data_IF_757039162095
#
_entry.id   IF_757039162095
#
_cell.length_a   1.000
_cell.length_b   1.000
_cell.length_c   1.000
_cell.angle_alpha   90.00
_cell.angle_beta   90.00
_cell.angle_gamma   90.00
#
_symmetry.space_group_name_H-M   'P 1'
#
loop_
_entity.id
_entity.type
_entity.pdbx_description
1 polymer ?
#
# COMPACT_ATOMS: atom_id res chain seq x y z
N UNK A 1 -15.28 31.69 -10.52
CA UNK A 1 -14.19 31.85 -10.99
C UNK A 1 -13.20 31.02 -12.02
N UNK A 2 -11.96 31.15 -12.38
CA UNK A 2 -11.33 30.05 -13.55
C UNK A 2 -11.40 28.28 -12.93
N UNK A 3 -11.29 28.56 -11.71
CA UNK A 3 -11.51 26.41 -10.97
C UNK A 3 -12.36 26.20 -11.23
N UNK A 4 -13.99 26.66 -11.46
CA UNK A 4 -14.95 26.00 -11.55
C UNK A 4 -15.02 26.58 -12.98
N UNK A 5 -14.68 26.94 -13.91
CA UNK A 5 -14.99 26.45 -14.84
C UNK A 5 -14.30 25.03 -15.61
N UNK A 6 -13.40 25.07 -14.94
CA UNK A 6 -12.14 23.74 -15.47
C UNK A 6 -13.02 22.23 -14.86
N UNK A 7 -13.64 22.56 -13.88
CA UNK A 7 -14.20 21.41 -12.83
C UNK A 7 -15.65 21.07 -13.86
N UNK A 8 -16.08 21.25 -14.60
CA UNK A 8 -16.90 21.27 -15.41
C UNK A 8 -17.11 20.66 -16.55
N UNK A 9 -15.50 20.87 -17.27
CA UNK A 9 -14.96 19.92 -18.22
C UNK A 9 -14.24 18.52 -18.83
N UNK A 10 -14.09 18.46 -17.11
CA UNK A 10 -13.09 17.16 -16.78
C UNK A 10 -13.89 16.59 -15.72
N UNK A 11 -14.30 14.99 -16.14
CA UNK A 11 -14.77 14.42 -14.85
C UNK A 11 -13.98 13.90 -14.29
N UNK A 12 -14.07 14.38 -12.71
CA UNK A 12 -13.38 13.46 -11.95
C UNK A 12 -14.13 12.45 -11.31
N UNK A 13 -13.11 11.64 -10.90
CA UNK A 13 -13.44 9.98 -10.20
C UNK A 13 -12.66 9.41 -9.44
N UNK A 14 -13.31 9.06 -8.19
CA UNK A 14 -12.83 8.62 -7.00
C UNK A 14 -13.09 7.04 -7.09
N UNK A 15 -11.74 6.55 -7.77
CA UNK A 15 -11.90 5.05 -8.01
C UNK A 15 -11.40 4.15 -6.44
N UNK A 16 -11.19 4.89 -5.42
CA UNK A 16 -11.65 4.21 -4.09
C UNK A 16 -12.64 3.98 -3.56
N UNK A 17 -13.74 4.45 -4.32
CA UNK A 17 -14.86 4.77 -3.48
C UNK A 17 -15.43 3.10 -3.13
N UNK A 18 -15.97 2.63 -1.40
CA UNK A 18 -16.27 1.94 -1.46
C UNK A 18 -14.96 0.91 -0.73
N UNK A 19 -14.02 1.60 -0.53
CA UNK A 19 -12.57 1.21 0.47
C UNK A 19 -12.49 1.51 1.74
N UNK A 20 -12.58 0.48 2.36
CA UNK A 20 -12.33 1.00 4.09
C UNK A 20 -11.10 1.52 3.96
N UNK A 21 -10.77 2.88 4.44
CA UNK A 21 -9.28 3.31 4.58
C UNK A 21 -8.98 2.95 6.03
N UNK A 22 -7.29 2.69 6.17
CA UNK A 22 -6.88 2.52 7.39
C UNK A 22 -6.60 4.05 7.84
N UNK A 23 -6.30 4.13 8.70
CA UNK A 23 -5.81 5.38 9.72
C UNK A 23 -4.29 5.40 9.49
N UNK A 24 -4.06 6.73 9.33
CA UNK A 24 -2.26 6.80 8.46
C UNK A 24 -1.70 6.78 10.44
N UNK A 25 -0.57 6.00 10.21
CA UNK A 25 -0.06 6.03 11.30
C UNK A 25 1.28 7.05 11.76
N UNK A 26 0.70 8.18 12.45
CA UNK A 26 1.43 9.54 12.31
C UNK A 26 1.94 9.20 13.79
N UNK A 27 2.64 9.02 14.49
CA UNK A 27 3.43 9.38 15.72
C UNK A 27 3.62 10.84 15.71
N UNK A 28 2.26 11.61 16.29
CA UNK A 28 3.08 12.67 16.95
C UNK A 28 3.61 13.74 16.93
N UNK A 29 3.35 14.44 15.82
CA UNK A 29 3.28 16.14 15.75
C UNK A 29 1.89 16.50 15.66
N UNK A 30 1.81 17.39 16.83
CA UNK A 30 1.09 18.12 16.96
C UNK A 30 0.14 18.97 15.86
N UNK A 31 0.54 18.91 14.81
CA UNK A 31 0.40 20.22 13.52
C UNK A 31 -0.72 19.55 12.07
N UNK A 32 -0.35 18.33 12.17
CA UNK A 32 -1.08 17.49 11.48
C UNK A 32 -2.53 17.45 11.44
N UNK A 33 -3.92 17.57 10.77
CA UNK A 33 -4.95 17.25 10.71
C UNK A 33 -5.18 15.64 11.13
N UNK A 34 -6.04 15.27 12.68
CA UNK A 34 -6.03 13.89 12.90
C UNK A 34 -6.19 12.52 12.33
N UNK A 35 -6.91 13.15 11.24
CA UNK A 35 -7.57 12.13 10.07
C UNK A 35 -7.21 12.09 8.64
N UNK A 36 -5.19 12.16 8.47
CA UNK A 36 -4.84 11.20 7.50
C UNK A 36 -4.74 10.07 7.22
N UNK A 37 -5.84 8.96 6.30
CA UNK A 37 -5.61 8.11 5.76
C UNK A 37 -4.75 7.80 4.77
N UNK A 38 -3.82 6.37 4.78
CA UNK A 38 -2.93 5.42 4.31
C UNK A 38 -3.68 5.62 2.66
N UNK A 39 -3.03 6.63 1.86
CA UNK A 39 -3.25 6.64 0.18
C UNK A 39 -3.24 5.27 -0.26
N UNK A 40 -1.82 4.26 0.31
CA UNK A 40 -1.56 3.70 -0.86
C UNK A 40 -2.81 2.21 -0.45
N UNK A 41 -4.03 2.25 -1.16
CA UNK A 41 -5.00 1.17 -1.19
C UNK A 41 -4.49 0.57 -2.23
N UNK A 42 -4.11 0.66 -3.82
CA UNK A 42 -3.62 -0.01 -5.15
C UNK A 42 -2.72 -1.12 -4.52
N UNK A 43 -2.19 -1.42 -3.22
CA UNK A 43 -1.14 -2.30 -3.30
C UNK A 43 -1.57 -3.43 -2.75
N UNK A 44 -2.95 -3.37 -2.43
CA UNK A 44 -3.98 -5.11 -2.21
C UNK A 44 -4.58 -5.16 -3.45
N UNK A 45 -4.40 -6.26 -3.71
CA UNK A 45 -5.23 -7.07 -5.21
C UNK A 45 -6.70 -7.14 -4.86
N UNK A 46 -7.14 -7.30 -3.47
CA UNK A 46 -8.68 -7.10 -3.05
C UNK A 46 -9.29 -5.77 -3.39
N UNK A 47 -8.67 -4.44 -3.31
CA UNK A 47 -8.99 -3.12 -3.58
C UNK A 47 -8.76 -2.74 -4.93
N UNK A 48 -7.53 -3.22 -5.69
CA UNK A 48 -7.65 -3.23 -7.08
C UNK A 48 -8.61 -3.66 -7.65
N UNK A 49 -9.56 -4.55 -7.32
CA UNK A 49 -10.86 -5.55 -7.93
C UNK A 49 -11.91 -4.01 -7.86
N UNK A 50 -11.87 -3.70 -6.57
CA UNK A 50 -12.90 -2.82 -6.19
C UNK A 50 -12.64 -0.93 -7.54
N UNK A 51 -11.05 -1.07 -7.25
CA UNK A 51 -10.75 0.34 -8.25
C UNK A 51 -11.11 0.25 -9.64
N UNK A 52 -10.61 -0.90 -10.35
CA UNK A 52 -11.23 -1.21 -11.48
C UNK A 52 -13.07 -1.51 -11.99
N UNK A 53 -13.61 -1.80 -11.02
CA UNK A 53 -14.83 -2.09 -11.04
C UNK A 53 -15.42 -0.39 -11.12
N UNK A 54 -14.94 0.39 -10.00
CA UNK A 54 -15.38 1.90 -10.02
C UNK A 54 -15.16 2.29 -11.35
N UNK A 55 -13.36 2.28 -11.90
CA UNK A 55 -12.98 2.76 -13.26
C UNK A 55 -14.40 2.13 -14.27
N UNK A 56 -14.35 1.08 -14.70
CA UNK A 56 -15.33 0.14 -15.52
C UNK A 56 -16.64 1.27 -15.64
N UNK A 57 -17.08 1.04 -14.18
CA UNK A 57 -18.61 1.69 -14.38
C UNK A 57 -18.39 3.30 -14.80
N UNK A 58 -17.14 4.12 -14.69
CA UNK A 58 -17.07 5.37 -14.93
C UNK A 58 -17.18 5.57 -16.37
N UNK A 59 -16.23 4.87 -16.97
CA UNK A 59 -16.15 4.73 -18.29
C UNK A 59 -17.01 4.12 -19.19
N UNK A 60 -17.72 3.26 -18.54
CA UNK A 60 -19.01 2.94 -19.43
C UNK A 60 -20.15 4.16 -19.16
N UNK A 61 -20.30 5.19 -18.21
CA UNK A 61 -21.09 6.04 -18.59
C UNK A 61 -20.48 7.22 -19.11
N UNK A 62 -18.97 7.52 -19.59
CA UNK A 62 -18.47 8.44 -20.95
C UNK A 62 -18.75 8.19 -21.95
N UNK A 63 -17.92 6.60 -22.08
CA UNK A 63 -18.79 5.84 -23.46
C UNK A 63 -19.17 5.26 -23.25
N UNK A 64 -20.60 5.11 -24.14
CA UNK A 64 -21.33 4.27 -23.96
C UNK A 64 -21.33 3.45 -25.05
N UNK A 65 -21.02 3.58 -26.05
CA UNK A 65 -20.66 2.92 -27.42
C UNK A 65 -19.31 1.67 -27.13
N UNK A 66 -18.54 1.81 -26.45
CA UNK A 66 -17.29 1.17 -25.75
C UNK A 66 -17.87 0.28 -24.39
N UNK A 67 -18.51 0.61 -24.26
CA UNK A 67 -19.26 -0.09 -22.68
C UNK A 67 -19.08 -1.44 -22.69
N UNK A 68 -19.54 -2.75 -23.53
CA UNK A 68 -19.16 -3.86 -24.23
C UNK A 68 -17.75 -4.26 -24.14
N UNK A 69 -16.96 -3.69 -24.51
CA UNK A 69 -15.71 -3.50 -24.63
C UNK A 69 -14.70 -3.91 -23.20
N UNK A 70 -15.68 -2.32 -22.32
CA UNK A 70 -14.96 -2.32 -21.11
C UNK A 70 -15.72 -2.90 -20.07
N UNK A 71 -16.34 -3.52 -20.28
CA UNK A 71 -16.87 -4.95 -19.47
C UNK A 71 -16.36 -6.21 -19.44
N UNK A 72 -16.09 -6.19 -20.71
CA UNK A 72 -14.76 -7.65 -20.99
C UNK A 72 -13.45 -7.40 -20.44
N UNK A 73 -12.74 -5.98 -20.72
CA UNK A 73 -11.62 -5.95 -20.47
C UNK A 73 -11.96 -6.36 -18.36
N UNK A 74 -12.47 -5.33 -18.00
CA UNK A 74 -12.88 -6.04 -16.43
C UNK A 74 -12.71 -7.46 -16.21
N UNK A 75 -13.84 -7.77 -17.27
CA UNK A 75 -13.77 -9.67 -16.22
C UNK A 75 -12.42 -10.48 -16.33
N UNK A 76 -11.49 -10.06 -17.67
CA UNK A 76 -10.22 -10.37 -17.50
C UNK A 76 -9.45 -9.80 -16.89
N UNK A 77 -9.64 -8.39 -16.07
CA UNK A 77 -8.22 -7.75 -15.35
C UNK A 77 -8.80 -8.70 -13.75
N UNK A 78 -10.42 -8.85 -13.81
CA UNK A 78 -10.84 -9.32 -12.18
C UNK A 78 -10.31 -10.96 -11.97
N UNK A 79 -10.30 -11.48 -13.16
CA UNK A 79 -9.80 -13.03 -13.26
C UNK A 79 -8.21 -13.24 -12.97
N UNK A 80 -7.06 -12.00 -13.31
CA UNK A 80 -6.11 -11.58 -13.55
C UNK A 80 -5.44 -11.67 -11.94
N UNK A 81 -6.52 -10.08 -11.70
CA UNK A 81 -6.45 -9.89 -9.94
C UNK A 81 -6.51 -11.23 -9.25
N UNK A 82 -7.64 -12.05 -9.14
CA UNK A 82 -8.08 -13.50 -8.62
C UNK A 82 -6.96 -13.95 -8.58
N UNK A 83 -6.20 -14.41 -9.44
CA UNK A 83 -5.35 -15.51 -10.03
C UNK A 83 -3.75 -15.14 -8.91
N UNK A 84 -3.61 -14.02 -8.89
CA UNK A 84 -2.69 -13.36 -8.37
C UNK A 84 -3.03 -13.08 -6.40
N UNK A 85 -4.10 -13.17 -6.28
CA UNK A 85 -4.41 -13.08 -4.88
C UNK A 85 -4.30 -14.40 -4.14
N UNK A 86 -5.15 -15.25 -5.18
CA UNK A 86 -4.61 -17.10 -4.70
C UNK A 86 -3.37 -17.40 -4.83
N UNK A 87 -2.28 -16.60 -5.73
CA UNK A 87 -0.84 -17.20 -5.85
C UNK A 87 -0.32 -16.69 -4.48
N UNK A 88 -0.60 -15.31 -4.10
CA UNK A 88 -0.02 -14.71 -2.79
C UNK A 88 -0.66 -15.49 -1.47
N UNK A 89 -1.93 -15.98 -1.48
CA UNK A 89 -2.17 -16.60 -0.58
C UNK A 89 -1.38 -17.77 -0.30
N UNK A 90 -1.32 -18.10 -0.93
CA UNK A 90 -0.20 -19.63 -1.24
C UNK A 90 0.98 -19.70 -0.86
N UNK A 91 1.83 -18.23 -1.39
CA UNK A 91 2.55 -18.03 -0.76
C UNK A 91 2.99 -17.72 0.97
N UNK A 92 2.14 -17.04 1.13
CA UNK A 92 1.82 -16.08 2.37
C UNK A 92 1.14 -17.49 3.60
N UNK A 93 0.83 -18.16 3.41
CA UNK A 93 0.34 -19.12 4.27
C UNK A 93 1.57 -20.02 4.75
N UNK A 94 2.33 -20.34 3.67
CA UNK A 94 4.09 -20.94 4.04
C UNK A 94 4.92 -20.20 5.33
N UNK A 95 4.50 -18.77 5.25
CA UNK A 95 5.61 -17.81 5.33
C UNK A 95 5.34 -18.01 6.87
N UNK A 96 6.95 -18.22 7.35
CA UNK A 96 7.17 -17.68 8.96
C UNK A 96 8.29 -17.39 8.99
N UNK A 97 8.49 -16.08 9.92
CA UNK A 97 7.88 -15.46 10.62
C UNK A 97 7.08 -14.21 9.57
N UNK A 98 5.65 -14.35 10.07
CA UNK A 98 4.96 -13.33 9.16
C UNK A 98 5.32 -11.99 9.42
N UNK A 99 6.60 -11.04 9.38
CA UNK A 99 6.80 -9.91 9.51
C UNK A 99 8.01 -9.38 8.32
N UNK A 100 8.03 -8.07 7.90
CA UNK A 100 8.89 -7.81 6.80
C UNK A 100 9.27 -6.59 7.51
N UNK A 101 10.47 -6.11 7.04
CA UNK A 101 10.91 -4.31 7.55
C UNK A 101 10.59 -3.67 6.10
N UNK A 102 9.88 -2.64 5.89
CA UNK A 102 10.29 -1.24 4.57
C UNK A 102 10.51 -0.46 5.06
N UNK A 103 11.26 0.07 3.86
CA UNK A 103 11.83 1.71 4.51
C UNK A 103 10.63 2.66 4.32
N UNK A 104 10.06 2.91 3.29
CA UNK A 104 8.58 3.66 3.06
C UNK A 104 7.38 3.06 3.61
N UNK A 105 6.05 2.98 4.27
CA UNK A 105 5.19 1.82 4.66
C UNK A 105 4.26 1.91 3.51
N UNK A 106 4.39 1.59 2.79
CA UNK A 106 3.45 1.33 1.59
C UNK A 106 2.35 0.40 0.98
N UNK A 107 2.66 -0.55 2.30
CA UNK A 107 1.74 -2.20 1.96
C UNK A 107 1.16 -2.12 3.00
N UNK A 108 0.84 -1.39 3.72
CA UNK A 108 -0.46 -1.61 5.08
C UNK A 108 -1.27 -2.27 4.79
N UNK A 109 -2.22 -2.07 3.51
CA UNK A 109 -3.48 -2.73 3.31
C UNK A 109 -2.74 -3.73 2.42
N UNK A 110 -2.00 -4.11 2.02
CA UNK A 110 -1.34 -5.76 1.63
C UNK A 110 -1.21 -6.76 2.77
N UNK A 111 -0.45 -5.98 3.75
CA UNK A 111 -0.27 -6.53 5.26
C UNK A 111 -1.12 -6.75 5.79
N UNK A 112 -2.29 -6.37 5.87
CA UNK A 112 -3.38 -6.37 6.54
C UNK A 112 -4.60 -7.40 6.10
N UNK A 113 -4.44 -7.44 4.42
CA UNK A 113 -5.30 -8.60 3.81
C UNK A 113 -4.94 -9.71 4.13
N UNK A 114 -2.91 -9.96 3.98
CA UNK A 114 -2.25 -11.37 4.34
C UNK A 114 -2.20 -11.26 5.66
N UNK A 115 -2.64 -11.68 6.23
CA UNK A 115 -2.22 -11.16 8.11
C UNK A 115 -0.96 -10.85 8.12
N UNK A 116 -0.21 -10.37 7.46
CA UNK A 116 1.68 -9.69 8.07
C UNK A 116 1.49 -8.67 8.64
N UNK A 117 3.25 -8.93 9.30
CA UNK A 117 3.28 -7.67 10.18
C UNK A 117 4.27 -6.37 9.22
N UNK A 118 3.74 -5.11 9.02
CA UNK A 118 4.30 -4.32 8.18
C UNK A 118 5.25 -3.23 9.56
N UNK A 119 6.56 -3.63 9.10
CA UNK A 119 7.31 -2.24 9.75
C UNK A 119 8.22 -1.46 9.07
N UNK A 120 7.85 -0.44 9.30
CA UNK A 120 8.09 0.85 8.83
C UNK A 120 10.50 1.39 9.55
N UNK A 121 10.83 1.90 8.39
CA UNK A 121 11.91 2.07 8.70
C UNK A 121 11.74 3.62 8.91
N UNK A 122 11.19 4.32 8.49
CA UNK A 122 10.84 6.00 8.16
C UNK A 122 9.77 5.98 9.02
N UNK A 123 9.56 7.49 9.86
CA UNK A 123 8.34 7.81 10.22
C UNK A 123 8.15 9.17 10.11
N UNK A 124 7.01 9.34 9.42
CA UNK A 124 6.44 10.84 9.00
C UNK A 124 7.01 11.34 7.91
N UNK A 125 7.84 10.30 6.85
CA UNK A 125 8.96 11.16 5.54
C UNK A 125 10.30 10.67 6.28
N UNK A 126 10.38 10.95 7.25
CA UNK A 126 11.95 11.48 8.29
C UNK A 126 13.06 10.22 7.84
N UNK A 127 14.08 10.54 8.37
CA UNK A 127 15.00 9.36 8.60
C UNK A 127 14.91 8.88 9.86
N UNK A 128 14.58 7.98 10.68
CA UNK A 128 15.03 7.31 12.10
C UNK A 128 16.01 7.99 12.79
N UNK A 129 16.06 8.58 13.74
CA UNK A 129 17.17 9.03 15.01
C UNK A 129 17.77 7.80 15.55
N UNK A 130 19.05 7.85 16.24
CA UNK A 130 19.73 6.67 16.78
C UNK A 130 19.04 5.76 17.52
N UNK A 131 18.04 6.81 18.35
CA UNK A 131 17.38 5.86 19.31
C UNK A 131 15.99 4.93 18.29
N UNK A 132 15.56 5.31 17.38
CA UNK A 132 14.34 4.92 16.86
C UNK A 132 15.51 3.66 16.06
N UNK A 133 16.27 3.68 15.96
CA UNK A 133 17.66 2.62 14.74
C UNK A 133 17.34 1.64 15.62
N UNK A 134 17.67 1.78 17.30
CA UNK A 134 17.97 0.79 18.51
C UNK A 134 16.68 -0.16 18.69
N UNK A 135 15.69 0.49 18.86
CA UNK A 135 14.14 -0.20 18.72
C UNK A 135 13.81 -0.54 17.68
N UNK A 136 14.27 -0.34 16.33
CA UNK A 136 14.12 -1.05 15.36
C UNK A 136 14.52 -2.27 15.30
N UNK A 137 16.08 -2.36 15.59
CA UNK A 137 16.86 -3.29 15.48
C UNK A 137 16.05 -4.56 16.75
N UNK A 138 15.64 -3.99 17.51
CA UNK A 138 15.55 -4.85 18.32
C UNK A 138 14.07 -5.44 18.35
N UNK A 139 13.21 -4.77 17.97
CA UNK A 139 11.80 -4.87 16.96
C UNK A 139 12.10 -6.12 15.81
N UNK A 140 13.23 -6.27 15.60
CA UNK A 140 13.14 -6.73 14.28
C UNK A 140 13.51 -8.37 14.71
N UNK A 141 14.59 -8.51 15.95
CA UNK A 141 14.87 -9.48 16.45
C UNK A 141 13.73 -10.19 17.45
N UNK A 142 13.18 -9.47 18.17
CA UNK A 142 11.37 -10.09 18.41
C UNK A 142 11.01 -10.78 17.60
N UNK A 143 10.49 -9.86 16.53
CA UNK A 143 10.04 -10.57 15.37
C UNK A 143 10.41 -11.79 14.59
N UNK A 144 11.36 -11.97 14.75
CA UNK A 144 12.24 -12.54 14.10
C UNK A 144 12.37 -12.10 12.03
N UNK A 145 12.30 -11.18 12.04
CA UNK A 145 12.48 -10.32 10.29
C UNK A 145 13.40 -10.65 10.11
N UNK A 146 13.08 -11.07 8.72
CA UNK A 146 14.55 -11.73 7.76
C UNK A 146 14.43 -11.55 6.77
N UNK A 147 13.53 -10.22 6.60
CA UNK A 147 13.17 -9.63 4.95
C UNK A 147 13.23 -7.95 5.27
N UNK A 148 13.71 -7.45 4.36
CA UNK A 148 14.04 -6.15 4.70
C UNK A 148 13.46 -4.99 2.95
N UNK A 149 12.55 -4.58 2.60
CA UNK A 149 12.72 -4.18 1.48
C UNK A 149 13.12 -2.40 1.53
N UNK A 150 13.80 -1.76 0.61
CA UNK A 150 13.96 -0.72 0.16
C UNK A 150 13.62 -0.67 -1.04
N UNK A 151 12.53 0.89 -1.35
CA UNK A 151 12.29 1.06 -2.36
C UNK A 151 13.64 1.95 -3.42
N UNK A 152 13.76 1.68 -4.58
CA UNK A 152 15.19 2.40 -5.22
C UNK A 152 15.26 3.66 -5.24
N UNK A 153 14.25 5.10 -4.73
CA UNK A 153 15.02 6.49 -4.60
C UNK A 153 14.53 6.45 -2.99
N UNK A 154 15.05 5.92 -2.05
CA UNK A 154 15.35 5.95 -0.91
C UNK A 154 16.96 5.14 -0.80
N UNK A 155 17.34 5.71 0.41
CA UNK A 155 18.64 5.47 1.11
C UNK A 155 18.47 4.72 2.07
N UNK A 156 19.85 3.47 1.22
CA UNK A 156 20.01 2.06 1.91
C UNK A 156 20.56 2.09 3.11
N UNK A 157 21.09 2.93 3.77
CA UNK A 157 22.19 2.87 4.60
C UNK A 157 21.52 2.26 5.80
N UNK A 158 20.48 3.01 6.50
CA UNK A 158 19.85 2.40 7.04
C UNK A 158 19.01 1.15 7.72
N UNK A 159 18.88 0.61 6.22
CA UNK A 159 18.31 -0.86 6.43
C UNK A 159 19.16 -1.47 6.38
N UNK A 160 20.48 -1.32 5.87
CA UNK A 160 21.87 -1.74 5.71
C UNK A 160 22.48 -1.99 7.17
N UNK A 161 22.35 -0.91 7.97
CA UNK A 161 22.90 -0.86 9.32
C UNK A 161 21.82 -2.11 9.97
N UNK A 162 20.38 -1.93 9.69
CA UNK A 162 19.38 -3.18 10.28
C UNK A 162 20.05 -4.82 9.71
N UNK A 163 19.93 -4.69 9.02
CA UNK A 163 20.26 -5.74 8.35
C UNK A 163 21.42 -6.34 8.80
N UNK A 164 22.70 -5.84 8.63
CA UNK A 164 24.08 -6.01 9.38
C UNK A 164 23.78 -6.67 10.71
N UNK A 165 22.95 -5.76 11.88
CA UNK A 165 22.68 -5.79 13.15
C UNK A 165 21.79 -7.26 13.60
N UNK A 166 21.03 -7.30 12.62
CA UNK A 166 19.69 -8.50 12.81
C UNK A 166 20.22 -9.67 11.73
N UNK A 167 21.15 -9.74 10.96
CA UNK A 167 21.54 -10.89 9.75
C UNK A 167 20.08 -11.16 9.07
N UNK A 168 19.42 -10.07 8.22
CA UNK A 168 18.25 -10.17 7.39
C UNK A 168 18.75 -9.72 6.23
N UNK A 169 17.60 -10.10 5.27
CA UNK A 169 18.53 -9.91 3.99
C UNK A 169 17.67 -8.53 3.11
#
# INVERSE_FOLDING_TARGET
GLGDVYKRQVPFVRTSEGIKLIEGHHHGSSDTPENETDPHVWTSPAHMKTIAQNICTSLCKLDTAHARQFRRNLQQTLADLQATEDSIHTLVDSLHPKAFLIYHPTLTYFAQDYGLTQIAIETDGKEPSPAQLVRLIRLCKEKQVRTIFVQQEFDRRNAELIAKETGTH
#
